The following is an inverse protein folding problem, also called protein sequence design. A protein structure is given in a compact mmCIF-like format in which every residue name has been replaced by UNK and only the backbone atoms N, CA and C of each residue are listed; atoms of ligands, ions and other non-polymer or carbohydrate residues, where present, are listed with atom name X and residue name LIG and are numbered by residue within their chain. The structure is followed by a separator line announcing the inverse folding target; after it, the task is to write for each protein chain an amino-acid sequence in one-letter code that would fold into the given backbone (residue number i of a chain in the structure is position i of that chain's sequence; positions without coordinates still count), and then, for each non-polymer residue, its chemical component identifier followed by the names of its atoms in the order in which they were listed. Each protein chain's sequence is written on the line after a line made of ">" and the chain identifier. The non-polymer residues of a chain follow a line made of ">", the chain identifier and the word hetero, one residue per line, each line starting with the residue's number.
data_IF_434890813659
#
_entry.id   IF_434890813659
#
_cell.length_a   1.000
_cell.length_b   1.000
_cell.length_c   1.000
_cell.angle_alpha   90.00
_cell.angle_beta   90.00
_cell.angle_gamma   90.00
#
_symmetry.space_group_name_H-M   'P 1'
#
loop_
_entity.id
_entity.type
_entity.pdbx_description
1 polymer ?
#
# COMPACT_ATOMS: atom_id res chain seq x y z
N UNK A 1 -14.50 1.60 -22.46
CA UNK A 1 -15.83 1.17 -21.92
C UNK A 1 -15.57 1.49 -20.49
N UNK A 2 -15.58 2.33 -19.93
CA UNK A 2 -15.38 2.61 -18.45
C UNK A 2 -16.55 3.73 -17.86
N UNK A 3 -17.83 3.69 -18.22
CA UNK A 3 -18.74 4.13 -17.96
C UNK A 3 -19.57 3.09 -16.54
N UNK A 4 -19.37 3.39 -15.12
CA UNK A 4 -20.41 3.29 -14.42
C UNK A 4 -21.56 4.17 -14.14
N UNK A 5 -22.81 3.28 -15.39
CA UNK A 5 -23.70 3.94 -15.08
C UNK A 5 -24.75 4.02 -13.70
N UNK A 6 -25.17 5.18 -12.18
CA UNK A 6 -26.07 4.89 -11.91
C UNK A 6 -26.66 5.94 -11.70
N UNK A 7 -28.45 5.92 -11.46
CA UNK A 7 -29.43 6.85 -11.69
C UNK A 7 -29.56 8.23 -11.50
N UNK A 8 -28.27 8.45 -10.35
CA UNK A 8 -28.47 10.04 -10.54
C UNK A 8 -27.32 10.99 -11.39
N UNK A 9 -26.44 10.27 -12.20
CA UNK A 9 -25.56 10.67 -12.97
C UNK A 9 -24.34 10.70 -12.85
N UNK A 10 -23.25 10.06 -13.89
CA UNK A 10 -22.16 9.43 -14.09
C UNK A 10 -21.17 10.42 -12.67
N UNK A 11 -20.89 9.33 -11.96
CA UNK A 11 -19.55 9.50 -10.90
C UNK A 11 -18.67 9.29 -11.94
N UNK A 12 -17.94 10.83 -12.41
CA UNK A 12 -16.92 10.65 -13.08
C UNK A 12 -15.73 9.99 -12.25
N UNK A 13 -14.79 8.80 -12.81
CA UNK A 13 -13.74 8.16 -12.26
C UNK A 13 -13.29 9.13 -11.87
N UNK A 14 -12.71 10.08 -12.80
CA UNK A 14 -11.66 10.81 -13.03
C UNK A 14 -11.39 11.82 -12.35
N UNK A 15 -12.76 12.67 -12.08
CA UNK A 15 -13.28 13.34 -10.56
C UNK A 15 -13.24 12.76 -9.43
N UNK A 16 -13.68 11.49 -9.10
CA UNK A 16 -13.02 10.94 -7.75
C UNK A 16 -11.88 10.35 -7.77
N UNK A 17 -10.85 10.19 -8.62
CA UNK A 17 -9.86 9.69 -8.97
C UNK A 17 -8.76 11.29 -8.48
N UNK A 18 -9.25 12.58 -8.58
CA UNK A 18 -8.29 13.49 -8.34
C UNK A 18 -8.88 13.91 -6.93
N UNK A 19 -10.09 14.16 -6.73
CA UNK A 19 -10.60 13.80 -4.95
C UNK A 19 -9.54 12.99 -4.35
N UNK A 20 -9.30 12.16 -4.56
CA UNK A 20 -8.63 10.88 -3.63
C UNK A 20 -7.16 10.73 -3.88
N UNK A 21 -6.72 10.76 -4.51
CA UNK A 21 -4.90 10.75 -5.44
C UNK A 21 -4.70 11.59 -4.09
N UNK A 22 -4.59 12.20 -3.17
CA UNK A 22 -3.79 13.21 -2.44
C UNK A 22 -3.66 12.14 -0.71
N UNK A 23 -4.81 11.19 -0.96
CA UNK A 23 -4.60 10.38 0.18
C UNK A 23 -4.01 9.04 -0.25
N UNK A 24 -4.00 8.58 -1.86
CA UNK A 24 -2.76 7.56 -2.08
C UNK A 24 -1.86 8.13 -2.06
N UNK A 25 -1.30 9.10 -1.86
CA UNK A 25 0.04 9.82 -1.89
C UNK A 25 0.56 9.88 -0.60
N UNK A 26 -0.44 10.45 0.51
CA UNK A 26 -0.33 10.24 1.73
C UNK A 26 0.04 8.73 2.11
N UNK A 27 -0.57 7.79 1.56
CA UNK A 27 -0.46 6.28 2.46
C UNK A 27 0.65 5.89 1.83
N UNK A 28 0.97 6.38 0.57
CA UNK A 28 2.06 5.60 -0.29
C UNK A 28 3.47 6.17 0.55
N UNK A 29 3.55 7.67 1.00
CA UNK A 29 4.59 8.20 1.67
C UNK A 29 5.12 7.48 3.11
N UNK A 30 3.92 7.36 3.68
CA UNK A 30 3.94 6.70 5.29
C UNK A 30 4.17 5.01 4.95
N UNK A 31 4.15 4.92 4.09
CA UNK A 31 4.80 3.18 4.21
C UNK A 31 6.07 2.90 3.82
N UNK A 32 6.60 4.34 2.35
CA UNK A 32 7.54 4.18 2.06
C UNK A 32 9.12 4.39 3.16
N UNK A 33 8.56 5.03 4.27
CA UNK A 33 9.73 5.74 5.39
C UNK A 33 9.58 3.82 6.26
N UNK A 34 8.99 2.71 6.01
CA UNK A 34 9.28 1.47 6.59
C UNK A 34 9.68 0.46 5.65
N UNK A 35 10.15 0.73 4.49
CA UNK A 35 10.50 0.14 3.41
C UNK A 35 12.44 0.55 2.88
N UNK A 36 13.33 -0.88 2.57
CA UNK A 36 14.11 -0.42 1.48
C UNK A 36 14.11 0.71 0.97
N UNK A 37 15.45 1.32 0.44
CA UNK A 37 15.52 2.10 -0.65
C UNK A 37 14.99 1.92 -1.62
N UNK A 38 15.27 0.08 -2.09
CA UNK A 38 14.83 -0.21 -3.64
C UNK A 38 13.24 -0.01 -3.70
N UNK A 39 12.70 0.06 -3.11
CA UNK A 39 11.27 0.11 -3.18
C UNK A 39 10.59 1.65 -3.64
N UNK A 40 10.03 1.95 -5.30
CA UNK A 40 10.01 2.80 -5.65
C UNK A 40 9.10 3.66 -5.42
N UNK A 41 8.68 5.23 -4.76
CA UNK A 41 7.15 5.97 -4.57
C UNK A 41 6.15 5.48 -5.53
N UNK A 42 7.10 5.64 -7.03
CA UNK A 42 6.02 5.69 -7.95
C UNK A 42 5.16 4.21 -8.22
N UNK A 43 5.85 3.24 -7.71
CA UNK A 43 5.15 1.45 -7.81
C UNK A 43 4.15 1.50 -6.28
N UNK A 44 4.21 2.06 -5.65
CA UNK A 44 3.22 2.55 -4.09
C UNK A 44 2.42 3.21 -4.67
N UNK A 45 2.52 4.25 -5.53
CA UNK A 45 1.39 4.93 -5.73
C UNK A 45 0.57 4.71 -6.94
N UNK A 46 1.27 3.65 -7.93
CA UNK A 46 0.16 3.29 -8.66
C UNK A 46 -0.36 1.68 -8.16
N UNK A 47 0.26 1.39 -7.36
CA UNK A 47 -0.37 -0.01 -6.47
C UNK A 47 -1.55 0.38 -5.91
N UNK A 48 -1.58 1.58 -4.92
CA UNK A 48 -2.55 2.20 -4.45
C UNK A 48 -3.53 2.62 -4.98
N UNK A 49 -3.23 3.09 -6.22
CA UNK A 49 -4.09 4.09 -7.29
C UNK A 49 -5.40 2.84 -7.55
N UNK A 50 -4.36 1.84 -8.14
CA UNK A 50 -5.95 0.57 -8.27
C UNK A 50 -6.39 0.22 -7.23
N UNK A 51 -5.83 0.11 -6.50
CA UNK A 51 -6.60 0.03 -4.82
C UNK A 51 -7.74 1.29 -4.46
N UNK A 52 -7.83 1.72 -4.73
CA UNK A 52 -8.37 2.90 -5.30
C UNK A 52 -9.86 2.69 -5.65
N UNK A 53 -9.34 2.45 -7.40
CA UNK A 53 -10.16 2.05 -8.05
C UNK A 53 -11.29 1.32 -8.01
N UNK A 54 -10.50 0.31 -7.30
CA UNK A 54 -11.40 -0.75 -6.47
C UNK A 54 -12.22 -0.58 -5.23
N UNK A 55 -12.06 0.59 -4.66
CA UNK A 55 -12.49 0.71 -3.40
C UNK A 55 -14.33 1.75 -3.82
N UNK A 56 -13.79 2.45 -4.97
CA UNK A 56 -14.87 2.82 -5.55
C UNK A 56 -15.78 2.02 -6.30
N UNK A 57 -15.19 1.11 -6.86
CA UNK A 57 -16.35 0.34 -7.30
C UNK A 57 -16.87 -0.72 -6.55
N UNK A 58 -16.39 -1.03 -5.26
CA UNK A 58 -17.01 -1.53 -4.06
C UNK A 58 -17.55 -1.02 -3.16
N UNK A 59 -17.36 -0.16 -2.98
CA UNK A 59 -17.80 1.11 -1.72
C UNK A 59 -19.17 0.40 -1.37
N UNK A 60 -20.08 0.80 -0.29
CA UNK A 60 -21.56 0.12 0.08
C UNK A 60 -22.06 1.30 1.01
N UNK A 61 -22.13 2.77 0.90
CA UNK A 61 -22.50 3.09 1.83
C UNK A 61 -23.27 2.86 2.47
N UNK A 62 -24.64 2.00 2.37
CA UNK A 62 -25.39 1.08 3.52
C UNK A 62 -24.53 0.56 4.90
N UNK A 63 -23.43 0.14 4.96
CA UNK A 63 -22.80 -0.08 5.58
C UNK A 63 -22.07 0.86 6.84
N UNK A 64 -22.62 1.91 6.55
CA UNK A 64 -22.14 3.07 7.98
C UNK A 64 -20.91 3.30 7.65
N UNK A 65 -19.96 2.78 7.22
CA UNK A 65 -18.37 3.53 7.38
C UNK A 65 -18.17 4.51 6.47
N UNK A 66 -17.42 6.22 6.68
CA UNK A 66 -17.40 6.82 5.64
C UNK A 66 -16.05 6.40 4.56
N UNK A 67 -16.52 6.81 3.24
CA UNK A 67 -15.74 5.93 2.21
C UNK A 67 -14.02 6.42 2.12
N UNK A 68 -13.50 7.52 3.14
CA UNK A 68 -12.37 7.52 2.86
C UNK A 68 -11.67 6.33 4.02
N UNK A 69 -12.14 5.99 5.20
CA UNK A 69 -12.00 5.18 5.93
C UNK A 69 -11.89 3.55 5.35
N UNK A 70 -12.89 3.12 4.56
CA UNK A 70 -13.08 2.26 3.77
C UNK A 70 -11.90 2.14 2.39
N UNK A 71 -11.54 3.37 1.98
CA UNK A 71 -10.48 3.35 0.95
C UNK A 71 -9.05 3.26 1.59
N UNK A 72 -8.70 3.71 2.46
CA UNK A 72 -7.62 3.63 3.19
C UNK A 72 -6.90 2.26 3.61
N UNK A 73 -7.85 1.40 3.97
CA UNK A 73 -7.76 -0.06 4.07
C UNK A 73 -7.21 -0.78 2.55
N UNK A 74 -8.17 -0.49 1.74
CA UNK A 74 -8.27 -1.33 0.15
C UNK A 74 -6.78 -0.92 -0.33
N UNK A 75 -6.37 0.74 -0.28
CA UNK A 75 -4.82 1.64 -0.85
C UNK A 75 -4.10 0.70 -0.56
N UNK A 76 -3.89 0.58 1.45
CA UNK A 76 -2.83 -0.27 1.88
C UNK A 76 -2.77 -1.51 1.67
N UNK A 77 -3.51 -2.19 2.01
CA UNK A 77 -4.00 -3.67 0.73
C UNK A 77 -3.29 -3.96 -0.19
N UNK A 78 -3.46 -3.23 -1.31
CA UNK A 78 -2.97 -3.09 -2.63
C UNK A 78 -1.44 -3.04 -2.71
N UNK A 79 -1.58 -1.72 -2.01
CA UNK A 79 0.62 -1.41 -2.17
C UNK A 79 0.77 -2.63 -1.24
N UNK A 80 0.49 -3.27 -0.36
CA UNK A 80 1.40 -4.06 0.52
C UNK A 80 1.48 -5.71 -0.39
N UNK A 81 0.14 -6.10 -1.14
CA UNK A 81 0.09 -7.22 -2.24
C UNK A 81 1.23 -6.68 -3.00
N UNK A 82 1.57 -5.48 -3.65
CA UNK A 82 2.52 -5.37 -5.04
C UNK A 82 3.77 -5.91 -4.15
N UNK A 83 3.97 -5.14 -2.86
CA UNK A 83 5.21 -5.41 -2.50
C UNK A 83 5.68 -7.26 -1.98
N UNK A 84 4.37 -7.74 -1.90
CA UNK A 84 4.29 -9.21 -1.57
C UNK A 84 5.24 -9.96 -2.90
N UNK A 85 4.14 -9.52 -4.06
CA UNK A 85 4.34 -10.15 -5.28
C UNK A 85 5.45 -9.73 -6.07
N UNK A 86 6.21 -8.89 -5.28
CA UNK A 86 7.84 -8.62 -5.86
C UNK A 86 8.95 -9.13 -4.67
N UNK A 87 8.45 -9.11 -3.50
CA UNK A 87 9.35 -9.93 -2.52
C UNK A 87 8.76 -11.10 -2.21
N UNK A 88 9.11 -11.91 -3.07
CA UNK A 88 9.09 -13.26 -2.48
C UNK A 88 10.01 -13.98 -1.71
N UNK A 89 10.13 -13.00 -0.39
CA UNK A 89 11.30 -13.17 0.92
C UNK A 89 10.39 -13.97 1.87
N UNK A 90 10.08 -15.00 2.12
CA UNK A 90 9.11 -16.32 2.67
C UNK A 90 9.79 -15.20 4.35
N UNK A 91 8.99 -15.98 5.47
CA UNK A 91 8.99 -15.35 6.54
C UNK A 91 10.54 -16.04 7.44
N UNK A 92 11.07 -16.88 7.09
CA UNK A 92 12.14 -17.94 7.19
C UNK A 92 13.35 -17.61 7.06
N UNK A 93 13.50 -16.87 5.49
CA UNK A 93 13.98 -15.51 5.32
C UNK A 93 14.85 -14.54 6.20
N UNK A 94 13.23 -13.77 6.39
CA UNK A 94 13.35 -12.62 7.19
C UNK A 94 14.00 -13.00 8.65
N UNK A 95 13.77 -14.28 9.01
CA UNK A 95 13.84 -14.74 10.48
C UNK A 95 15.46 -14.97 10.14
N UNK A 96 16.08 -15.61 9.51
CA UNK A 96 17.36 -15.86 9.16
C UNK A 96 18.24 -14.11 8.90
N UNK A 97 17.56 -13.42 8.52
CA UNK A 97 18.28 -12.20 8.26
C UNK A 97 18.68 -11.45 9.73
N UNK A 98 17.38 -11.86 10.40
CA UNK A 98 17.45 -11.02 11.90
C UNK A 98 18.82 -11.88 12.62
N UNK A 99 18.53 -13.24 12.53
CA UNK A 99 19.82 -14.12 13.53
C UNK A 99 20.83 -13.62 13.38
N UNK A 100 21.07 -13.47 11.73
CA UNK A 100 22.32 -13.23 11.23
C UNK A 100 23.05 -11.42 11.28
N UNK A 101 21.75 -10.66 11.80
CA UNK A 101 22.37 -9.24 11.84
C UNK A 101 22.71 -9.67 13.51
N UNK A 102 21.77 -10.32 14.40
CA UNK A 102 22.11 -10.22 16.06
C UNK A 102 23.77 -11.15 16.49
N UNK A 103 23.55 -12.05 15.25
CA UNK A 103 25.08 -12.59 15.41
C UNK A 103 26.71 -12.10 14.90
N UNK A 104 26.12 -10.77 14.19
CA UNK A 104 26.97 -10.12 13.77
C UNK A 104 27.14 -8.91 14.64
N UNK A 105 26.02 -8.21 15.25
CA UNK A 105 26.25 -7.41 16.70
C UNK A 105 26.70 -7.83 17.77
N UNK A 106 26.47 -9.17 18.22
CA UNK A 106 27.11 -9.79 19.29
C UNK A 106 29.29 -9.94 18.48
N UNK A 107 29.32 -10.45 17.47
CA UNK A 107 30.64 -10.52 17.48
C UNK A 107 31.77 -9.47 17.12
N UNK A 108 30.69 -8.30 16.67
CA UNK A 108 31.43 -6.87 16.52
C UNK A 108 31.31 -6.06 18.36
N UNK A 109 30.60 -6.52 19.23
CA UNK A 109 30.31 -6.21 20.76
C UNK A 109 31.64 -6.99 21.28
N UNK A 110 32.11 -8.20 20.60
CA UNK A 110 33.07 -9.44 21.29
C UNK A 110 34.21 -8.46 20.77
N UNK A 111 34.51 -8.37 19.54
CA UNK A 111 35.98 -8.15 18.96
C UNK A 111 36.40 -6.55 18.89
N UNK A 112 35.56 -5.41 19.83
CA UNK A 112 35.87 -4.45 20.03
C UNK A 112 36.31 -3.69 18.90
N UNK A 113 34.87 -3.64 18.08
CA UNK A 113 35.41 -2.32 16.57
C UNK A 113 34.11 -1.26 16.83
#
# INVERSE_FOLDING_TARGET
>A
MNSLYTAEGVMDKHSLWQRYVPLVRHEALRLQVRLPASVELDDLLQAGGIGLLNAVDRYDALQGTAFTTYAVQRIRGAMLDELRSRDWVPRSVRRNAREVAQAMGQLEQELGA
#
